data_IF_183738437284
#
_entry.id   IF_183738437284
#
_cell.length_a   1.000
_cell.length_b   1.000
_cell.length_c   1.000
_cell.angle_alpha   90.00
_cell.angle_beta   90.00
_cell.angle_gamma   90.00
#
_symmetry.space_group_name_H-M   'P 1'
#
loop_
_entity.id
_entity.type
_entity.pdbx_description
1 polymer ?
#
# COMPACT_ATOMS: atom_id res chain seq x y z
N UNK A 1 -3.51 1.20 10.05
CA UNK A 1 -3.46 2.59 9.70
C UNK A 1 -2.87 2.90 8.25
N UNK A 2 -2.85 3.93 7.08
CA UNK A 2 -2.24 3.39 5.71
C UNK A 2 -0.74 4.43 6.42
N UNK A 3 0.37 4.52 5.67
CA UNK A 3 1.79 5.15 5.68
C UNK A 3 2.55 5.39 4.54
N UNK A 4 2.40 6.34 3.85
CA UNK A 4 3.47 6.54 2.61
C UNK A 4 4.55 6.59 3.27
N UNK A 5 5.76 5.92 2.23
CA UNK A 5 7.04 5.73 2.32
C UNK A 5 7.44 6.80 1.53
N UNK A 6 8.91 6.95 2.09
CA UNK A 6 9.69 8.21 1.24
C UNK A 6 10.69 7.65 -0.16
N UNK A 7 10.20 6.54 -0.26
CA UNK A 7 10.56 5.55 -1.24
C UNK A 7 9.52 5.47 -2.47
N UNK A 8 8.45 5.70 -2.06
CA UNK A 8 7.42 5.76 -2.66
C UNK A 8 5.87 4.55 -2.42
N UNK A 9 6.57 3.80 -1.69
CA UNK A 9 5.93 3.13 -1.28
C UNK A 9 4.99 2.61 -0.42
N UNK A 10 3.65 2.37 -0.18
CA UNK A 10 3.08 2.27 1.09
C UNK A 10 2.89 1.47 1.89
N UNK A 11 2.84 1.24 3.12
CA UNK A 11 2.44 0.67 4.16
C UNK A 11 1.12 0.61 4.77
N UNK A 12 0.45 -0.59 4.47
CA UNK A 12 -0.77 -0.74 5.89
C UNK A 12 -0.57 -1.72 6.75
N UNK A 13 -1.23 -1.36 8.09
CA UNK A 13 -0.91 -2.22 9.52
C UNK A 13 -1.92 -2.05 9.37
N UNK A 14 -3.19 -3.67 9.87
CA UNK A 14 -4.35 -3.43 9.71
C UNK A 14 -4.49 -3.43 12.03
N UNK A 15 -5.67 -3.71 12.36
CA UNK A 15 -5.84 -3.17 13.76
C UNK A 15 -4.87 -4.24 14.69
N UNK A 16 -4.33 -4.48 15.87
CA UNK A 16 -3.50 -5.23 16.47
C UNK A 16 -4.98 -5.97 16.91
N UNK A 17 -6.63 -5.76 17.08
CA UNK A 17 -7.56 -6.41 17.48
C UNK A 17 -7.70 -7.88 17.04
N UNK A 18 -8.21 -9.02 18.03
CA UNK A 18 -7.86 -10.39 17.92
C UNK A 18 -9.15 -10.55 16.96
N UNK A 19 -10.16 -10.06 16.73
CA UNK A 19 -11.44 -9.58 16.67
C UNK A 19 -11.52 -9.31 14.52
N UNK A 20 -9.88 -8.60 14.29
CA UNK A 20 -9.96 -8.32 13.28
C UNK A 20 -9.92 -9.29 11.97
N UNK A 21 -11.25 -9.46 11.00
CA UNK A 21 -10.92 -10.31 10.03
C UNK A 21 -10.30 -10.32 8.43
N UNK A 22 -10.78 -8.94 8.42
CA UNK A 22 -9.99 -8.41 6.68
C UNK A 22 -10.08 -6.82 6.87
N UNK A 23 -9.09 -6.18 5.85
CA UNK A 23 -8.55 -5.21 5.45
C UNK A 23 -8.88 -5.09 3.67
N UNK A 24 -10.00 -4.73 3.49
CA UNK A 24 -10.13 -3.64 2.07
C UNK A 24 -9.08 -2.39 2.11
N UNK A 25 -8.02 -2.67 0.71
CA UNK A 25 -7.17 -1.68 0.48
C UNK A 25 -7.63 -0.97 -1.01
N UNK A 26 -7.94 0.41 -0.61
CA UNK A 26 -7.85 0.78 -2.37
C UNK A 26 -6.85 1.72 -2.82
N UNK A 27 -6.94 1.50 -3.62
CA UNK A 27 -5.66 2.37 -4.51
C UNK A 27 -5.46 2.91 -6.14
N UNK A 28 -4.80 3.40 -6.84
CA UNK A 28 -4.67 3.65 -8.02
C UNK A 28 -3.48 3.32 -8.54
N UNK A 29 -3.35 2.45 -9.62
CA UNK A 29 -2.16 1.84 -10.21
C UNK A 29 -1.44 2.65 -10.96
N UNK A 30 -0.02 2.80 -11.63
CA UNK A 30 0.86 3.53 -12.07
C UNK A 30 -0.24 3.79 -13.71
N UNK A 31 -1.10 2.91 -14.20
CA UNK A 31 -1.88 3.62 -15.42
C UNK A 31 -3.04 4.17 -15.05
N UNK A 32 -2.86 5.07 -13.99
CA UNK A 32 -4.07 5.59 -13.30
C UNK A 32 -5.40 4.50 -13.38
N UNK A 33 -5.80 3.03 -13.09
CA UNK A 33 -6.81 2.29 -12.96
C UNK A 33 -6.96 2.35 -11.61
N UNK A 34 -7.71 2.38 -11.07
CA UNK A 34 -8.38 2.00 -9.69
C UNK A 34 -8.33 0.49 -9.21
N UNK A 35 -7.29 0.07 -8.30
CA UNK A 35 -7.41 -0.89 -7.99
C UNK A 35 -7.61 -1.32 -6.53
N UNK A 36 -8.22 -2.90 -6.03
CA UNK A 36 -8.71 -3.03 -4.80
C UNK A 36 -7.76 -4.39 -4.55
N UNK A 37 -7.32 -4.09 -3.16
CA UNK A 37 -6.79 -5.62 -2.35
C UNK A 37 -7.04 -6.12 -1.38
N UNK A 38 -8.02 -7.21 -1.07
CA UNK A 38 -8.07 -8.00 0.52
C UNK A 38 -7.37 -8.33 0.73
N UNK A 39 -7.48 -8.18 1.99
CA UNK A 39 -5.83 -8.97 3.42
C UNK A 39 -7.27 -9.60 3.97
N UNK A 40 -7.14 -10.96 4.26
CA UNK A 40 -7.93 -11.72 5.00
C UNK A 40 -6.68 -12.48 5.97
N UNK A 41 -7.57 -12.33 7.55
CA UNK A 41 -7.34 -13.42 8.36
C UNK A 41 -7.81 -14.73 8.30
N UNK A 42 -7.00 -15.67 8.26
CA UNK A 42 -7.62 -17.07 8.01
C UNK A 42 -7.64 -17.61 9.55
N UNK A 43 -8.14 -18.86 9.04
CA UNK A 43 -8.46 -19.46 10.81
C UNK A 43 -7.01 -19.78 11.53
N UNK A 44 -6.29 -19.81 10.75
CA UNK A 44 -4.63 -20.65 11.77
C UNK A 44 -4.20 -18.94 11.79
N UNK A 45 -4.44 -18.44 11.41
CA UNK A 45 -4.13 -16.50 12.04
C UNK A 45 -3.42 -16.12 11.41
N UNK A 46 -3.05 -16.45 10.10
CA UNK A 46 -2.03 -16.02 8.69
C UNK A 46 -3.27 -15.00 7.68
N UNK A 47 -2.50 -14.06 7.37
CA UNK A 47 -2.89 -12.79 6.39
C UNK A 47 -2.68 -13.68 5.15
N UNK A 48 -3.28 -13.56 4.40
CA UNK A 48 -3.49 -13.52 3.04
C UNK A 48 -4.01 -12.29 2.03
N UNK A 49 -3.25 -11.80 0.72
CA UNK A 49 -4.09 -11.02 -0.04
C UNK A 49 -4.56 -11.38 -1.22
N UNK A 50 -5.29 -11.01 -2.19
CA UNK A 50 -6.14 -11.47 -3.39
C UNK A 50 -5.71 -10.63 -4.49
N UNK A 51 -4.70 -9.78 -3.98
CA UNK A 51 -3.60 -9.07 -4.71
C UNK A 51 -2.56 -9.10 -5.15
N UNK A 52 -1.87 -10.02 -5.81
CA UNK A 52 -0.24 -10.18 -6.19
C UNK A 52 0.45 -9.01 -6.07
N UNK A 53 -0.35 -8.10 -6.26
CA UNK A 53 0.92 -6.70 -6.18
C UNK A 53 0.67 -5.80 -4.81
N UNK A 54 -0.17 -6.38 -3.96
CA UNK A 54 -0.25 -6.34 -2.51
C UNK A 54 -0.02 -7.30 -1.74
N UNK A 55 1.89 -6.99 -1.70
CA UNK A 55 2.86 -8.23 -0.77
C UNK A 55 1.82 -8.01 0.75
N UNK A 56 1.56 -9.19 1.46
CA UNK A 56 1.53 -8.92 2.74
C UNK A 56 2.26 -10.22 3.90
N UNK A 57 2.88 -9.51 4.84
CA UNK A 57 3.11 -10.86 6.03
C UNK A 57 2.00 -11.39 6.38
N UNK A 58 2.65 -12.74 6.54
CA UNK A 58 1.47 -13.33 7.20
C UNK A 58 1.07 -13.43 8.44
N UNK A 59 2.14 -13.28 9.22
CA UNK A 59 1.81 -13.12 10.62
C UNK A 59 1.39 -12.06 11.51
N UNK A 60 1.55 -10.84 10.53
CA UNK A 60 1.11 -9.45 11.17
C UNK A 60 -0.34 -8.91 10.27
N UNK A 61 -0.55 -9.31 9.38
CA UNK A 61 -1.13 -8.50 7.96
C UNK A 61 -0.80 -7.75 7.57
N UNK A 62 0.53 -7.43 8.05
CA UNK A 62 1.34 -5.94 7.12
C UNK A 62 1.18 -5.87 5.78
N UNK A 63 0.85 -5.03 5.46
CA UNK A 63 0.62 -4.98 3.52
C UNK A 63 1.81 -3.67 3.12
N UNK A 64 2.43 -4.27 2.35
CA UNK A 64 2.78 -3.14 1.14
C UNK A 64 2.38 -3.21 -0.39
N UNK A 65 2.27 -2.06 -0.52
CA UNK A 65 1.64 -1.51 -1.97
C UNK A 65 3.20 -1.05 -2.78
N UNK A 66 4.05 -1.65 -3.14
CA UNK A 66 5.19 -1.22 -3.84
C UNK A 66 4.76 0.32 -4.72
N UNK A 67 6.26 0.42 -4.68
CA UNK A 67 5.77 2.28 -5.62
C UNK A 67 5.96 1.85 -7.12
N UNK A 68 6.46 1.05 -7.47
CA UNK A 68 5.88 0.12 -9.25
C UNK A 68 4.39 -0.12 -9.43
N UNK A 69 3.63 0.05 -8.42
CA UNK A 69 2.71 -0.54 -8.24
C UNK A 69 1.68 0.63 -8.14
N UNK A 70 1.90 1.78 -7.19
CA UNK A 70 0.53 2.76 -6.88
C UNK A 70 1.05 4.06 -7.57
N UNK A 71 0.19 4.81 -8.14
CA UNK A 71 0.41 6.01 -8.80
C UNK A 71 1.07 6.81 -7.29
N UNK A 72 1.68 7.96 -7.87
CA UNK A 72 2.66 8.96 -7.26
C UNK A 72 1.24 10.12 -6.50
N UNK A 73 1.32 10.26 -5.72
CA UNK A 73 0.76 10.95 -4.98
C UNK A 73 -0.85 10.79 -4.89
N UNK A 74 -1.27 9.89 -5.30
CA UNK A 74 -2.99 9.16 -5.30
C UNK A 74 -2.84 8.75 -4.30
N UNK A 75 -4.27 8.37 -3.55
CA UNK A 75 -4.77 8.02 -2.03
C UNK A 75 -4.89 6.72 -2.30
N UNK A 76 -4.67 6.12 -1.02
CA UNK A 76 -4.44 4.85 -0.69
C UNK A 76 -5.32 4.99 0.40
N UNK A 77 -6.55 4.04 0.32
CA UNK A 77 -7.48 3.61 1.65
C UNK A 77 -7.27 2.57 2.12
N UNK A 78 -7.66 2.40 3.38
CA UNK A 78 -7.55 0.58 4.13
C UNK A 78 -8.84 0.81 5.23
N UNK A 79 -9.59 0.07 5.13
CA UNK A 79 -11.07 -0.03 6.32
C UNK A 79 -10.90 -1.66 6.67
N UNK A 80 -10.45 -1.66 7.86
CA UNK A 80 -10.70 -3.14 8.74
C UNK A 80 -12.18 -3.34 8.71
N UNK A 81 -12.61 -4.83 9.13
CA UNK A 81 -13.66 -5.52 9.30
C UNK A 81 -13.62 -6.44 10.18
N UNK A 82 -14.45 -6.81 11.36
CA UNK A 82 -14.18 -7.51 12.08
C UNK A 82 -14.79 -8.81 12.21
N UNK A 83 -14.98 -9.83 12.67
CA UNK A 83 -15.46 -11.04 12.84
C UNK A 83 -17.22 -10.99 12.87
N UNK A 84 -17.56 -9.83 13.61
CA UNK A 84 -19.17 -9.73 13.57
C UNK A 84 -19.31 -8.69 12.47
N UNK A 85 -18.60 -8.17 11.27
CA UNK A 85 -18.95 -7.56 10.38
C UNK A 85 -19.07 -5.83 10.86
N UNK A 86 -18.53 -5.69 11.67
CA UNK A 86 -18.31 -4.03 12.19
C UNK A 86 -17.16 -3.39 11.15
N UNK A 87 -17.35 -2.70 10.56
CA UNK A 87 -16.16 -1.94 10.47
C UNK A 87 -15.46 -0.58 11.46
N UNK A 88 -14.06 -0.84 10.99
CA UNK A 88 -13.40 0.00 11.53
C UNK A 88 -13.29 1.55 11.08
N UNK A 89 -12.91 2.72 11.56
CA UNK A 89 -12.54 4.08 10.51
C UNK A 89 -11.49 3.64 9.68
N UNK A 90 -11.65 4.45 8.37
CA UNK A 90 -10.69 4.35 7.39
C UNK A 90 -9.57 4.91 7.39
N UNK A 91 -8.52 4.18 7.42
CA UNK A 91 -6.83 5.02 6.70
C UNK A 91 -7.06 5.44 5.76
N UNK A 92 -5.92 6.63 5.60
CA UNK A 92 -5.92 6.82 4.42
C UNK A 92 -4.42 7.81 4.42
N UNK A 93 -3.72 7.76 3.09
CA UNK A 93 -2.54 8.47 3.08
C UNK A 93 -2.01 8.46 1.81
N UNK A 94 -1.84 9.79 1.32
CA UNK A 94 -1.42 9.75 -0.13
C UNK A 94 -0.24 8.92 -0.72
N UNK A 95 0.75 8.58 -1.43
CA UNK A 95 1.64 7.79 -1.93
C UNK A 95 2.35 9.01 -1.84
N UNK A 96 3.93 8.30 -1.35
CA UNK A 96 4.89 9.20 -2.15
C UNK A 96 5.21 9.24 -3.46
N UNK A 97 6.48 10.08 -3.55
CA UNK A 97 7.29 10.05 -5.08
C UNK A 97 8.24 8.86 -5.02
N UNK A 98 8.81 8.42 -6.38
CA UNK A 98 9.51 7.56 -6.52
C UNK A 98 10.53 8.81 -6.13
N UNK A 99 11.65 7.82 -5.53
CA UNK A 99 12.94 8.85 -5.22
C UNK A 99 13.82 8.79 -6.84
N UNK A 100 13.92 9.70 -7.17
CA UNK A 100 14.83 10.51 -8.74
C UNK A 100 16.05 10.02 -8.31
N UNK A 101 16.15 8.94 -9.33
CA UNK A 101 17.70 8.21 -9.12
C UNK A 101 18.83 8.91 -10.52
N UNK A 102 18.28 10.19 -11.64
CA UNK A 102 18.44 10.33 -12.48
C UNK A 102 19.44 11.11 -12.02
N UNK A 103 20.78 11.28 -12.44
CA UNK A 103 22.06 11.93 -12.29
C UNK A 103 22.13 12.87 -13.27
N UNK A 104 22.49 14.00 -12.69
CA UNK A 104 22.32 15.31 -13.72
C UNK A 104 23.33 15.12 -14.96
N UNK A 105 22.79 15.49 -16.27
CA UNK A 105 23.30 15.62 -17.34
C UNK A 105 25.33 16.30 -16.71
N UNK A 106 26.03 15.77 -17.71
CA UNK A 106 27.46 15.90 -17.58
C UNK A 106 27.38 17.48 -18.28
N UNK A 107 28.36 18.56 -17.89
CA UNK A 107 28.14 19.69 -18.32
C UNK A 107 28.86 19.59 -20.52
N UNK A 108 27.75 20.33 -20.93
CA UNK A 108 28.20 20.35 -22.07
C UNK A 108 29.43 21.76 -22.55
N UNK A 109 30.85 21.24 -23.17
CA UNK A 109 31.77 21.95 -23.28
C UNK A 109 31.57 22.28 -24.63
N UNK A 110 31.28 23.45 -24.97
CA UNK A 110 31.44 24.11 -26.58
C UNK A 110 32.72 24.77 -26.71
N UNK A 111 33.26 23.73 -27.41
CA UNK A 111 34.89 24.63 -28.10
C UNK A 111 34.31 26.16 -29.38
N UNK A 112 35.01 27.01 -28.80
CA UNK A 112 35.21 28.31 -29.75
C UNK A 112 35.60 28.31 -31.03
#
# INVERSE_FOLDING_TARGET
>A
TVEAKDNGSVEVTPPADADTKSVEVGYTDEAGTPKTATLTKGNDGNWTSNNPDVAVDPATGKATIPADKVKDGSPVTAKATDTAGNTGEEGTANAGNNPDTTAPSAPEVTPS
#
